data_IF_842703107423
#
_entry.id   IF_842703107423
#
_cell.length_a   1.000
_cell.length_b   1.000
_cell.length_c   1.000
_cell.angle_alpha   90.00
_cell.angle_beta   90.00
_cell.angle_gamma   90.00
#
_symmetry.space_group_name_H-M   'P 1'
#
loop_
_entity.id
_entity.type
_entity.pdbx_description
1 polymer ?
#
# COMPACT_ATOMS: atom_id res chain seq x y z
N UNK A 1 -13.12 -16.03 -19.81
CA UNK A 1 -13.81 -15.11 -18.66
C UNK A 1 -12.94 -15.19 -17.59
N UNK A 2 -13.13 -16.48 -16.92
CA UNK A 2 -13.06 -16.34 -15.69
C UNK A 2 -11.59 -16.20 -15.05
N UNK A 3 -10.32 -16.51 -16.19
CA UNK A 3 -9.17 -16.71 -15.99
C UNK A 3 -8.30 -15.48 -15.66
N UNK A 4 -9.07 -14.80 -16.75
CA UNK A 4 -8.77 -12.94 -16.71
C UNK A 4 -8.82 -12.38 -15.77
N UNK A 5 -10.35 -12.26 -14.57
CA UNK A 5 -10.60 -12.28 -13.44
C UNK A 5 -9.81 -12.36 -12.77
N UNK A 6 -9.45 -13.45 -12.47
CA UNK A 6 -8.11 -14.09 -11.33
C UNK A 6 -6.96 -13.48 -11.58
N UNK A 7 -6.17 -13.04 -12.56
CA UNK A 7 -4.88 -12.32 -13.36
C UNK A 7 -5.38 -10.91 -12.88
N UNK A 8 -6.29 -10.47 -13.08
CA UNK A 8 -6.68 -8.97 -12.82
C UNK A 8 -6.78 -8.72 -11.58
N UNK A 9 -7.70 -9.72 -10.77
CA UNK A 9 -7.44 -9.07 -9.17
C UNK A 9 -6.46 -9.47 -8.58
N UNK A 10 -5.15 -10.00 -8.80
CA UNK A 10 -4.23 -10.23 -8.26
C UNK A 10 -3.57 -9.40 -8.63
N UNK A 11 -3.47 -8.90 -9.65
CA UNK A 11 -2.55 -7.33 -10.28
C UNK A 11 -3.33 -6.22 -9.47
N UNK A 12 -4.61 -6.40 -9.36
CA UNK A 12 -5.32 -5.20 -8.23
C UNK A 12 -4.66 -5.46 -7.12
N UNK A 13 -4.58 -6.35 -6.47
CA UNK A 13 -4.04 -6.78 -5.20
C UNK A 13 -2.52 -6.51 -4.99
N UNK A 14 -1.53 -6.59 -5.81
CA UNK A 14 -0.46 -6.42 -5.64
C UNK A 14 0.01 -4.76 -5.69
N UNK A 15 -1.01 -4.22 -6.81
CA UNK A 15 -0.86 -2.94 -6.44
C UNK A 15 -1.17 -1.66 -4.90
N UNK A 16 -2.71 -2.48 -4.31
CA UNK A 16 -2.51 -2.06 -3.46
C UNK A 16 -1.86 -2.26 -2.33
N UNK A 17 -0.99 -3.33 -2.22
CA UNK A 17 0.25 -3.80 -1.07
C UNK A 17 1.60 -2.29 -1.55
N UNK A 18 1.61 -2.32 -2.57
CA UNK A 18 2.80 -1.48 -2.86
C UNK A 18 2.37 -0.04 -2.68
N UNK A 19 1.35 0.25 -2.67
CA UNK A 19 0.52 1.52 -2.36
C UNK A 19 0.83 1.78 -0.95
N UNK A 20 -0.19 1.02 -0.45
CA UNK A 20 -0.03 0.64 1.27
C UNK A 20 1.65 0.44 1.89
N UNK A 21 2.23 -0.29 1.21
CA UNK A 21 3.58 0.14 1.63
C UNK A 21 4.22 1.57 1.54
N UNK A 22 4.00 1.96 0.78
CA UNK A 22 4.82 3.41 0.20
C UNK A 22 4.55 4.30 0.74
N UNK A 23 3.11 4.16 0.98
CA UNK A 23 2.61 5.62 1.98
C UNK A 23 2.91 5.33 3.19
N UNK A 24 3.54 3.85 3.87
CA UNK A 24 3.37 3.68 5.09
C UNK A 24 5.28 4.03 5.16
N UNK A 25 6.15 4.34 4.54
CA UNK A 25 7.53 4.46 4.31
C UNK A 25 7.38 6.32 4.17
N UNK A 26 6.65 6.73 3.58
CA UNK A 26 6.80 8.18 3.07
C UNK A 26 6.18 9.12 4.29
N UNK A 27 5.23 8.16 5.04
CA UNK A 27 4.84 8.81 6.82
C UNK A 27 5.76 9.01 7.47
N UNK A 28 6.62 8.51 7.30
CA UNK A 28 7.93 8.83 8.00
C UNK A 28 8.71 10.41 7.88
N UNK A 29 8.31 10.99 8.86
CA UNK A 29 8.57 12.65 8.80
C UNK A 29 10.38 13.00 7.74
N UNK A 30 9.99 13.73 6.69
CA UNK A 30 11.58 14.01 6.38
C UNK A 30 11.41 15.43 6.73
N UNK A 31 12.94 15.06 7.60
CA UNK A 31 13.07 16.47 8.45
C UNK A 31 14.25 16.93 7.44
N UNK A 32 13.67 18.19 6.19
CA UNK A 32 15.29 18.79 5.64
C UNK A 32 15.50 19.92 6.31
N UNK A 33 17.08 19.59 7.50
CA UNK A 33 17.14 20.28 8.31
C UNK A 33 18.24 21.07 7.37
N UNK A 34 17.85 22.47 7.21
CA UNK A 34 18.04 23.62 6.52
C UNK A 34 19.57 24.30 7.18
N UNK A 35 20.32 24.97 6.69
CA UNK A 35 21.67 25.12 7.81
C UNK A 35 21.52 26.65 8.15
N UNK A 36 22.21 27.23 9.26
CA UNK A 36 22.80 28.19 10.03
C UNK A 36 21.80 29.49 10.03
N UNK A 37 20.34 29.73 9.28
CA UNK A 37 19.36 30.42 9.74
C UNK A 37 17.98 30.09 10.55
N UNK A 38 18.86 28.71 10.46
CA UNK A 38 17.31 28.03 11.32
C UNK A 38 16.67 27.32 10.50
N UNK A 39 16.23 26.13 10.23
CA UNK A 39 15.09 25.90 9.46
C UNK A 39 13.68 25.99 9.87
N UNK A 40 13.21 27.24 9.46
CA UNK A 40 11.51 27.81 9.06
C UNK A 40 11.24 25.73 9.09
N UNK A 41 11.24 24.63 9.61
CA UNK A 41 10.41 23.48 9.05
C UNK A 41 9.12 23.63 8.80
N UNK A 42 8.55 24.07 7.61
CA UNK A 42 7.28 23.58 7.37
C UNK A 42 7.18 21.94 7.12
N UNK A 43 6.38 21.78 8.24
CA UNK A 43 5.94 20.19 8.50
C UNK A 43 4.86 19.89 7.95
N UNK A 44 5.16 19.54 6.86
CA UNK A 44 3.85 19.29 6.16
C UNK A 44 3.37 17.79 6.44
N UNK A 45 2.56 18.01 7.59
CA UNK A 45 1.88 17.22 8.70
C UNK A 45 0.89 16.83 7.70
N UNK A 46 1.32 15.38 6.42
CA UNK A 46 -0.11 14.91 6.01
C UNK A 46 0.34 13.49 7.39
N UNK A 47 -0.63 13.76 8.52
CA UNK A 47 -1.07 12.53 9.29
C UNK A 47 -2.17 11.77 8.51
N UNK A 48 -1.23 10.91 7.35
CA UNK A 48 -1.78 9.41 7.40
C UNK A 48 -1.99 8.90 8.72
N UNK A 49 -3.33 8.82 8.76
CA UNK A 49 -3.69 7.76 10.04
C UNK A 49 -2.75 6.43 9.54
N UNK A 50 -1.97 5.98 10.29
CA UNK A 50 -1.03 4.66 10.39
C UNK A 50 -2.55 3.34 10.19
N UNK A 51 -3.48 3.84 10.92
CA UNK A 51 -4.43 2.65 10.78
C UNK A 51 -5.02 2.81 9.37
N UNK A 52 -5.50 3.52 8.49
CA UNK A 52 -5.63 3.71 7.31
C UNK A 52 -5.08 3.38 6.35
N UNK A 53 -3.73 3.88 6.44
CA UNK A 53 -2.32 2.68 5.93
C UNK A 53 -2.33 1.42 6.25
N UNK A 54 -2.52 1.03 7.22
CA UNK A 54 -2.39 -0.09 7.53
C UNK A 54 -3.48 -0.93 6.83
N UNK A 55 -4.89 -0.74 6.84
CA UNK A 55 -5.84 -1.07 6.20
C UNK A 55 -5.81 -1.62 4.69
N UNK A 56 -5.08 -0.77 4.07
CA UNK A 56 -4.65 -0.82 2.14
C UNK A 56 -3.71 -2.12 2.28
N UNK A 57 -2.94 -2.49 3.18
CA UNK A 57 -2.17 -3.73 3.15
C UNK A 57 -2.84 -4.40 3.83
N UNK A 58 -3.99 -4.79 4.19
CA UNK A 58 -4.83 -5.78 4.61
C UNK A 58 -5.46 -6.06 3.90
N UNK A 59 -6.08 -5.13 2.95
CA UNK A 59 -7.28 -5.50 1.78
C UNK A 59 -7.00 -5.91 0.76
N UNK A 60 -5.20 -5.32 0.50
CA UNK A 60 -4.44 -6.08 -1.01
C UNK A 60 -4.01 -7.59 -0.36
N UNK A 61 -3.87 -8.15 0.65
CA UNK A 61 -3.31 -9.46 1.18
C UNK A 61 -4.62 -10.26 1.24
N UNK A 62 -5.83 -10.08 1.78
CA UNK A 62 -6.63 -10.58 1.39
C UNK A 62 -7.27 -11.03 -0.22
N UNK A 63 -7.13 -9.92 -1.08
CA UNK A 63 -7.59 -9.81 -1.96
C UNK A 63 -6.67 -10.70 -3.02
N UNK A 64 -5.14 -10.82 -2.50
CA UNK A 64 -3.97 -12.10 -2.97
C UNK A 64 -4.53 -13.26 -2.48
N UNK A 65 -4.32 -13.49 -1.45
CA UNK A 65 -5.58 -14.97 -0.66
C UNK A 65 -6.14 -15.14 -1.72
N UNK A 66 -7.15 -14.81 -1.71
CA UNK A 66 -8.64 -14.78 -2.69
C UNK A 66 -8.32 -15.55 -3.83
N UNK A 67 -7.41 -14.14 -4.94
CA UNK A 67 -6.78 -14.74 -6.21
C UNK A 67 -6.40 -16.15 -6.32
N UNK A 68 -5.31 -16.86 -5.33
CA UNK A 68 -4.58 -17.46 -4.88
C UNK A 68 -5.84 -18.95 -5.01
N UNK A 69 -6.88 -18.51 -3.72
CA UNK A 69 -7.18 -20.21 -3.69
C UNK A 69 -8.23 -20.12 -5.13
N UNK A 70 -8.51 -18.90 -5.52
CA UNK A 70 -9.75 -19.12 -6.78
C UNK A 70 -8.64 -19.87 -7.85
N UNK A 71 -7.56 -19.29 -8.14
CA UNK A 71 -6.30 -19.76 -8.97
C UNK A 71 -6.28 -21.77 -8.69
N UNK A 72 -5.98 -22.50 -7.37
CA UNK A 72 -5.56 -23.22 -7.22
C UNK A 72 -7.44 -24.18 -7.50
N UNK A 73 -8.43 -23.68 -6.51
CA UNK A 73 -9.45 -24.41 -7.15
C UNK A 73 -10.01 -24.64 -8.50
N UNK A 74 -9.47 -24.11 -9.29
CA UNK A 74 -9.45 -24.23 -10.79
C UNK A 74 -8.96 -25.51 -11.07
N UNK A 75 -7.93 -25.95 -10.86
CA UNK A 75 -7.24 -26.79 -11.10
C UNK A 75 -7.62 -28.13 -10.40
N UNK A 76 -8.57 -28.16 -9.65
CA UNK A 76 -9.19 -29.07 -9.48
C UNK A 76 -9.99 -29.40 -10.18
#
# INVERSE_FOLDING_TARGET
MKKILVIVAGIVGLIFVIIGAALKINNNAISVIGGVDGPTSVFVATKLNSSSVSMFIVIGVILLVAAIFFYLKRKK
#
